data_IF_955365086163
#
_entry.id   IF_955365086163
#
_cell.length_a   1.000
_cell.length_b   1.000
_cell.length_c   1.000
_cell.angle_alpha   90.00
_cell.angle_beta   90.00
_cell.angle_gamma   90.00
#
_symmetry.space_group_name_H-M   'P 1'
#
loop_
_entity.id
_entity.type
_entity.pdbx_description
1 polymer ?
#
# COMPACT_ATOMS: atom_id res chain seq x y z
N UNK A 1 -6.00 17.81 -14.91
CA UNK A 1 -5.54 17.91 -13.65
C UNK A 1 -4.58 17.47 -13.38
N UNK A 2 -2.66 17.47 -13.60
CA UNK A 2 -1.93 16.66 -13.10
C UNK A 2 -1.39 16.98 -11.57
N UNK A 3 -1.98 15.31 -11.22
CA UNK A 3 -1.51 14.84 -9.42
C UNK A 3 0.16 15.42 -9.47
N UNK A 4 0.41 16.29 -8.87
CA UNK A 4 1.95 15.81 -7.81
C UNK A 4 1.62 16.97 -7.17
N UNK A 5 2.55 16.50 -5.92
CA UNK A 5 2.29 17.39 -4.37
C UNK A 5 2.87 18.98 -4.66
N UNK A 6 1.47 19.37 -3.89
CA UNK A 6 1.16 21.35 -4.15
C UNK A 6 2.90 21.79 -3.59
N UNK A 7 4.11 21.70 -3.86
CA UNK A 7 4.98 21.92 -2.92
C UNK A 7 5.39 23.54 -3.43
N UNK A 8 5.06 23.90 -4.47
CA UNK A 8 5.81 25.21 -5.32
C UNK A 8 4.34 26.61 -4.64
N UNK A 9 4.61 26.89 -3.59
CA UNK A 9 4.00 28.02 -2.88
C UNK A 9 3.76 29.18 -3.42
N UNK A 10 3.23 29.19 -5.02
CA UNK A 10 2.78 30.42 -5.89
C UNK A 10 1.17 31.00 -5.33
N UNK A 11 1.11 30.83 -3.69
CA UNK A 11 -0.01 31.57 -3.45
C UNK A 11 0.85 32.84 -2.95
N UNK A 12 2.12 32.62 -2.31
CA UNK A 12 2.76 33.87 -1.48
C UNK A 12 3.06 34.67 -3.19
N UNK A 13 3.44 34.05 -4.27
CA UNK A 13 3.49 34.92 -5.47
C UNK A 13 2.70 36.06 -5.54
N UNK A 14 1.20 35.29 -6.08
CA UNK A 14 0.27 35.85 -6.52
C UNK A 14 -0.55 36.93 -5.07
N UNK A 15 -0.22 36.43 -3.98
CA UNK A 15 -0.65 37.34 -2.78
C UNK A 15 -0.25 38.75 -2.86
N UNK A 16 1.27 38.67 -3.56
CA UNK A 16 2.14 39.91 -3.60
C UNK A 16 1.81 40.82 -4.53
N UNK A 17 1.54 40.24 -6.05
CA UNK A 17 0.31 40.64 -7.11
C UNK A 17 -0.59 40.82 -6.75
N UNK A 18 -1.56 40.48 -5.73
CA UNK A 18 -2.73 41.01 -5.16
C UNK A 18 -2.88 42.30 -4.48
N UNK A 19 -1.53 42.39 -3.79
CA UNK A 19 -1.24 44.11 -2.79
C UNK A 19 -1.21 43.44 -1.33
N UNK A 20 -0.79 42.65 -0.80
CA UNK A 20 -1.00 41.92 0.76
C UNK A 20 0.10 43.15 0.97
N UNK A 21 0.04 43.47 2.19
CA UNK A 21 1.46 44.05 2.90
C UNK A 21 2.26 43.05 3.17
N UNK A 22 3.89 44.01 2.90
CA UNK A 22 4.78 43.39 2.89
C UNK A 22 4.91 42.55 4.36
N UNK A 23 4.57 43.42 5.20
CA UNK A 23 4.35 42.70 6.98
C UNK A 23 3.70 41.49 6.42
N UNK A 24 2.67 41.19 6.30
CA UNK A 24 2.00 39.96 6.42
C UNK A 24 2.77 38.62 5.43
N UNK A 25 3.09 39.04 4.14
CA UNK A 25 4.00 38.65 3.19
C UNK A 25 5.08 38.07 3.93
N UNK A 26 5.76 38.62 4.81
CA UNK A 26 7.46 38.46 5.60
C UNK A 26 6.76 37.51 6.83
N UNK A 27 5.68 37.29 7.24
CA UNK A 27 4.70 36.64 8.71
C UNK A 27 4.98 34.97 7.82
N UNK A 28 3.84 35.34 6.66
CA UNK A 28 3.21 34.20 6.03
C UNK A 28 4.43 33.27 5.76
N UNK A 29 5.75 33.82 5.42
CA UNK A 29 6.98 33.01 4.50
C UNK A 29 7.52 32.47 6.01
N UNK A 30 7.51 33.20 7.24
CA UNK A 30 8.04 32.47 8.19
C UNK A 30 7.06 31.50 8.67
N UNK A 31 6.13 31.63 8.66
CA UNK A 31 5.26 30.26 8.89
C UNK A 31 5.18 29.07 7.69
N UNK A 32 5.42 29.64 6.96
CA UNK A 32 5.55 28.05 6.04
C UNK A 32 6.58 27.61 6.24
N UNK A 33 7.94 28.29 6.64
CA UNK A 33 9.40 27.79 6.62
C UNK A 33 9.23 26.88 7.89
N UNK A 34 8.37 27.25 8.92
CA UNK A 34 7.77 26.29 9.87
C UNK A 34 7.48 25.27 9.53
N UNK A 35 6.14 24.92 8.81
CA UNK A 35 5.40 23.89 8.60
C UNK A 35 5.99 22.77 7.62
N UNK A 36 6.94 23.51 6.69
CA UNK A 36 8.08 22.54 5.60
C UNK A 36 9.16 21.94 6.76
N UNK A 37 9.78 22.58 7.60
CA UNK A 37 10.47 21.90 8.81
C UNK A 37 9.86 20.78 9.46
N UNK A 38 8.67 21.30 9.95
CA UNK A 38 7.59 20.38 10.57
C UNK A 38 7.38 18.74 9.60
N UNK A 39 6.39 19.30 8.21
CA UNK A 39 6.57 18.43 7.27
C UNK A 39 7.42 17.60 7.21
N UNK A 40 8.69 17.92 7.04
CA UNK A 40 9.91 17.43 6.73
C UNK A 40 10.52 16.25 8.07
N UNK A 41 10.54 16.78 8.91
CA UNK A 41 10.84 15.71 10.28
C UNK A 41 9.63 14.64 10.56
N UNK A 42 8.03 15.02 10.15
CA UNK A 42 7.26 13.96 10.68
C UNK A 42 7.71 12.94 9.22
N UNK A 43 7.98 13.06 7.59
CA UNK A 43 8.40 12.23 6.86
C UNK A 43 9.83 11.03 7.32
N UNK A 44 10.75 11.81 7.77
CA UNK A 44 11.70 11.34 8.31
C UNK A 44 11.37 10.21 9.30
N UNK A 45 10.87 10.92 10.08
CA UNK A 45 10.04 10.08 11.24
C UNK A 45 8.96 8.90 10.60
N UNK A 46 8.36 9.29 10.03
CA UNK A 46 7.55 8.27 9.04
C UNK A 46 8.21 7.30 8.36
N UNK A 47 9.98 7.91 7.76
CA UNK A 47 10.94 6.67 7.22
C UNK A 47 11.36 5.37 8.18
N UNK A 48 11.65 6.29 9.55
CA UNK A 48 12.01 5.51 10.57
C UNK A 48 11.91 4.48 11.20
N UNK A 49 9.94 4.61 11.11
CA UNK A 49 9.19 3.43 11.22
C UNK A 49 8.88 2.92 10.04
N UNK A 50 9.51 1.66 10.63
CA UNK A 50 9.12 0.12 9.50
C UNK A 50 7.51 0.72 9.35
N UNK A 51 6.48 0.91 8.22
CA UNK A 51 5.16 1.26 7.58
C UNK A 51 4.81 -0.34 8.08
N UNK A 52 4.37 -0.42 9.48
CA UNK A 52 3.24 -1.14 10.09
C UNK A 52 1.89 -1.73 9.14
N UNK A 53 1.90 -0.58 8.61
CA UNK A 53 0.61 -0.46 7.12
C UNK A 53 0.68 -0.81 5.79
N UNK A 54 2.03 -0.97 5.49
CA UNK A 54 2.49 -1.37 4.22
C UNK A 54 2.51 -3.20 4.39
N UNK A 55 2.16 -3.77 5.24
CA UNK A 55 1.39 -5.25 4.63
C UNK A 55 0.39 -5.29 3.73
N UNK A 56 0.78 -4.62 2.69
CA UNK A 56 0.28 -5.38 1.78
C UNK A 56 0.88 -6.56 1.64
N UNK A 57 -0.36 -8.09 2.15
CA UNK A 57 0.05 -9.35 2.28
C UNK A 57 0.67 -9.57 0.43
N UNK A 58 2.12 -10.07 0.54
CA UNK A 58 2.87 -10.79 -0.87
C UNK A 58 1.75 -11.45 -1.26
N UNK A 59 1.36 -11.44 -2.54
CA UNK A 59 0.50 -12.25 -2.85
C UNK A 59 1.06 -13.79 -2.39
N UNK A 60 0.29 -14.61 -1.68
CA UNK A 60 0.66 -15.78 -1.44
C UNK A 60 0.93 -16.45 -2.18
N UNK A 61 2.15 -17.46 -2.96
CA UNK A 61 2.17 -18.30 -3.65
C UNK A 61 0.92 -19.22 -3.38
N UNK A 62 0.14 -20.02 -4.49
CA UNK A 62 -0.60 -21.13 -3.85
C UNK A 62 0.05 -21.60 -3.61
N UNK A 63 -0.30 -22.89 -2.44
CA UNK A 63 0.04 -23.88 -2.09
C UNK A 63 -0.01 -24.94 -2.86
N UNK A 64 0.38 -26.07 -2.67
CA UNK A 64 0.41 -27.21 -3.39
C UNK A 64 -0.96 -28.25 -3.77
N UNK A 65 -1.59 -27.68 -2.62
CA UNK A 65 -3.23 -28.11 -2.19
C UNK A 65 -4.01 -27.06 -3.50
N UNK A 66 -3.95 -26.05 -3.66
CA UNK A 66 -4.69 -24.76 -4.25
C UNK A 66 -4.47 -25.10 -5.67
N UNK A 67 -3.29 -25.03 -5.84
CA UNK A 67 -2.89 -25.87 -7.66
C UNK A 67 -3.22 -26.73 -7.74
N UNK A 68 -3.80 -28.16 -6.77
CA UNK A 68 -4.43 -29.08 -7.55
C UNK A 68 -5.88 -29.10 -7.44
N UNK A 69 -6.49 -28.32 -6.77
CA UNK A 69 -7.69 -27.82 -6.89
C UNK A 69 -8.08 -27.18 -8.05
N UNK A 70 -7.45 -26.41 -8.07
CA UNK A 70 -7.69 -25.89 -9.73
C UNK A 70 -7.55 -26.40 -10.38
N UNK A 71 -7.16 -27.98 -11.07
CA UNK A 71 -7.44 -28.62 -11.85
C UNK A 71 -8.36 -30.07 -11.82
N UNK A 72 -9.19 -29.45 -10.57
CA UNK A 72 -10.30 -31.12 -10.38
C UNK A 72 -11.53 -29.88 -10.88
N UNK A 73 -12.08 -31.06 -11.76
CA UNK A 73 -13.36 -30.82 -12.70
C UNK A 73 -14.82 -31.96 -11.98
N UNK A 74 -15.18 -31.32 -10.46
CA UNK A 74 -15.97 -32.29 -10.11
C UNK A 74 -17.58 -33.29 -11.05
N UNK A 75 -17.34 -32.21 -11.84
CA UNK A 75 -18.52 -32.75 -12.60
C UNK A 75 -18.18 -33.96 -13.54
N UNK A 76 -17.15 -34.11 -14.15
CA UNK A 76 -16.32 -35.24 -15.23
C UNK A 76 -15.95 -36.48 -14.22
N UNK A 77 -15.97 -36.41 -12.73
CA UNK A 77 -15.70 -37.67 -11.78
C UNK A 77 -16.43 -38.66 -11.23
N UNK A 78 -16.13 -39.70 -11.65
CA UNK A 78 -16.88 -40.79 -10.91
C UNK A 78 -16.60 -40.54 -8.95
N UNK A 79 -17.74 -41.09 -8.46
CA UNK A 79 -18.04 -41.24 -7.23
C UNK A 79 -16.41 -41.46 -6.68
N UNK A 80 -15.95 -42.67 -7.29
CA UNK A 80 -14.41 -43.69 -6.84
C UNK A 80 -13.49 -42.66 -7.14
N UNK A 81 -13.35 -41.86 -8.41
CA UNK A 81 -12.09 -40.94 -8.48
C UNK A 81 -12.31 -39.94 -7.67
N UNK A 82 -13.21 -39.53 -7.45
CA UNK A 82 -13.45 -37.59 -6.49
C UNK A 82 -13.52 -38.26 -5.05
N UNK A 83 -13.09 -39.75 -4.76
CA UNK A 83 -12.67 -40.10 -3.57
C UNK A 83 -11.28 -40.25 -3.59
N UNK A 84 -10.62 -40.64 -4.53
CA UNK A 84 -9.20 -41.05 -4.59
C UNK A 84 -8.59 -39.36 -4.69
N UNK A 85 -9.22 -38.62 -4.88
CA UNK A 85 -8.27 -36.82 -5.04
C UNK A 85 -8.64 -36.47 -3.83
N UNK A 86 -9.99 -36.61 -2.80
CA UNK A 86 -9.76 -36.40 -1.92
C UNK A 86 -8.41 -37.06 -0.92
N UNK A 87 -8.43 -38.25 -1.16
CA UNK A 87 -7.16 -38.60 -0.48
C UNK A 87 -5.87 -38.33 -0.47
N UNK A 88 -5.53 -37.79 -2.18
CA UNK A 88 -4.45 -37.35 -2.04
C UNK A 88 -4.05 -35.52 -2.04
N UNK A 89 -5.40 -34.93 -2.07
CA UNK A 89 -5.28 -33.65 -1.51
C UNK A 89 -4.62 -33.35 0.00
N UNK A 90 -5.54 -34.59 0.69
CA UNK A 90 -5.15 -35.07 2.52
C UNK A 90 -3.64 -34.92 2.85
N UNK A 91 -3.28 -36.49 1.68
CA UNK A 91 -1.68 -36.42 1.60
C UNK A 91 -0.88 -35.33 1.71
N UNK A 92 -1.25 -34.28 0.62
CA UNK A 92 -0.56 -33.09 0.51
C UNK A 92 -0.73 -31.88 1.49
N UNK A 93 -2.10 -32.05 2.25
CA UNK A 93 -1.71 -31.28 3.42
C UNK A 93 -1.10 -31.51 4.30
N UNK A 94 -1.11 -33.35 4.88
CA UNK A 94 -0.66 -33.35 6.09
C UNK A 94 1.24 -33.35 5.62
N UNK A 95 1.78 -33.66 4.73
CA UNK A 95 2.65 -32.91 4.01
C UNK A 95 3.33 -31.49 3.71
N UNK A 96 2.42 -30.72 4.32
CA UNK A 96 2.53 -29.25 4.11
C UNK A 96 2.73 -28.76 5.40
N UNK A 97 2.49 -29.79 6.37
CA UNK A 97 2.66 -29.58 8.12
C UNK A 97 3.90 -28.99 8.56
N UNK A 98 4.55 -28.15 8.83
CA UNK A 98 6.06 -28.39 9.61
C UNK A 98 5.93 -29.13 10.70
#
# INVERSE_FOLDING_TARGET
VREGPANQSYGLQVATLAGVPKTVIKKARQRLLELEASAQRHAEQQQSQLPLFNLSPEPAEPSAVETLLERIDPDDLTPRQALEQLYLLKEKLESSEP
#
